data_IF_213440349913
#
_entry.id   IF_213440349913
#
_cell.length_a   1.000
_cell.length_b   1.000
_cell.length_c   1.000
_cell.angle_alpha   90.00
_cell.angle_beta   90.00
_cell.angle_gamma   90.00
#
_symmetry.space_group_name_H-M   'P 1'
#
loop_
_entity.id
_entity.type
_entity.pdbx_description
1 polymer ?
#
# COMPACT_ATOMS: atom_id res chain seq x y z
N UNK A 1 -5.45 -11.14 -4.59
CA UNK A 1 -4.99 -9.37 -4.47
C UNK A 1 -4.52 -8.62 -6.05
N UNK A 2 -5.20 -8.05 -6.47
CA UNK A 2 -5.14 -7.59 -7.76
C UNK A 2 -4.10 -6.37 -7.48
N UNK A 3 -3.22 -6.28 -8.24
CA UNK A 3 -1.97 -5.12 -8.48
C UNK A 3 -2.26 -4.60 -10.05
N UNK A 4 -2.49 -3.18 -9.35
CA UNK A 4 -2.35 -2.07 -11.22
C UNK A 4 -0.82 -1.41 -10.99
N UNK A 5 -0.14 -1.63 -12.00
CA UNK A 5 0.70 -0.86 -12.03
C UNK A 5 0.46 -0.19 -13.68
N UNK A 6 0.42 1.50 -13.54
CA UNK A 6 0.67 2.28 -14.45
C UNK A 6 1.67 3.23 -14.41
N UNK A 7 2.59 3.14 -15.75
CA UNK A 7 3.85 4.07 -16.39
C UNK A 7 2.36 5.86 -16.53
N UNK A 8 3.09 6.53 -15.45
CA UNK A 8 2.26 8.35 -15.91
C UNK A 8 3.22 8.77 -17.42
N UNK A 9 2.61 9.75 -17.89
CA UNK A 9 3.29 10.44 -18.94
C UNK A 9 4.07 11.51 -18.58
N UNK A 10 4.52 11.85 -17.13
CA UNK A 10 5.54 12.39 -16.72
C UNK A 10 6.36 11.48 -16.14
N UNK A 11 6.71 9.92 -16.17
CA UNK A 11 7.87 9.23 -16.29
C UNK A 11 7.77 8.27 -14.73
N UNK A 12 6.25 9.49 -14.11
CA UNK A 12 6.39 8.22 -12.75
C UNK A 12 5.53 7.38 -12.72
N UNK A 13 5.65 6.03 -12.06
CA UNK A 13 5.04 4.91 -12.01
C UNK A 13 4.04 4.83 -10.58
N UNK A 14 2.92 4.85 -11.02
CA UNK A 14 1.29 4.76 -10.01
C UNK A 14 1.11 3.27 -9.83
N UNK A 15 1.38 2.74 -8.95
CA UNK A 15 0.87 1.54 -8.03
C UNK A 15 -0.20 1.54 -7.34
N UNK A 16 -1.24 0.64 -7.27
CA UNK A 16 -2.76 0.56 -6.75
C UNK A 16 -2.55 -0.86 -6.41
N UNK A 17 -3.07 -0.80 -5.13
CA UNK A 17 -2.83 -2.11 -4.67
C UNK A 17 -4.22 -2.56 -3.39
N UNK A 18 -5.01 -3.54 -3.21
CA UNK A 18 -6.04 -3.50 -2.03
C UNK A 18 -5.45 -4.45 -1.37
N UNK A 19 -5.16 -4.13 0.21
CA UNK A 19 -4.81 -4.17 1.05
C UNK A 19 -5.84 -3.92 2.42
N UNK A 20 -6.21 -5.61 2.80
CA UNK A 20 -7.01 -5.64 4.13
C UNK A 20 -8.61 -4.75 3.54
N UNK A 21 -9.00 -4.92 1.98
CA UNK A 21 -10.09 -4.27 2.24
C UNK A 21 -10.07 -2.65 1.93
N UNK A 22 -8.74 -1.69 1.81
CA UNK A 22 -8.43 -0.60 1.44
C UNK A 22 -7.53 -0.68 0.41
N UNK A 23 -8.18 0.60 -0.91
CA UNK A 23 -7.22 0.73 -1.54
C UNK A 23 -5.97 1.47 -1.23
N UNK A 24 -4.80 1.13 -1.96
CA UNK A 24 -3.56 2.04 -1.49
C UNK A 24 -2.61 2.36 -2.82
N UNK A 25 -2.86 3.60 -2.98
CA UNK A 25 -2.15 4.15 -4.07
C UNK A 25 -0.85 4.62 -3.98
N UNK A 26 0.24 4.53 -4.71
CA UNK A 26 1.75 4.53 -4.11
C UNK A 26 2.01 5.19 -5.49
N UNK A 27 3.22 6.37 -5.62
CA UNK A 27 3.34 7.26 -6.70
C UNK A 27 4.94 6.92 -6.96
N UNK A 28 5.93 6.71 -7.64
CA UNK A 28 7.13 6.86 -7.86
C UNK A 28 7.55 7.57 -8.87
N UNK A 29 8.93 7.87 -8.47
CA UNK A 29 9.27 8.60 -9.72
C UNK A 29 10.69 8.46 -10.76
N UNK A 30 10.88 8.11 -11.60
CA UNK A 30 11.32 7.60 -12.81
C UNK A 30 13.12 7.86 -12.40
N UNK A 31 12.99 8.39 -11.41
CA UNK A 31 14.99 8.62 -10.92
C UNK A 31 14.68 7.88 -9.92
N UNK A 32 13.92 7.35 -9.14
CA UNK A 32 13.88 5.86 -8.53
C UNK A 32 14.93 4.92 -8.65
N UNK A 33 15.33 4.32 -7.99
CA UNK A 33 15.74 2.60 -8.41
C UNK A 33 15.29 1.18 -7.82
N UNK A 34 15.65 1.00 -8.46
CA UNK A 34 14.28 -0.61 -8.92
C UNK A 34 13.96 -1.21 -7.77
N UNK A 35 15.08 -1.46 -7.15
CA UNK A 35 14.99 -1.95 -5.41
C UNK A 35 14.71 -1.66 -4.30
N UNK A 36 15.05 -0.26 -4.78
CA UNK A 36 14.22 0.86 -3.70
C UNK A 36 12.47 1.20 -3.92
N UNK A 37 12.58 1.01 -5.10
CA UNK A 37 11.07 0.85 -5.11
C UNK A 37 10.06 -0.53 -4.32
N UNK A 38 10.57 -1.58 -5.02
CA UNK A 38 10.51 -2.59 -4.26
C UNK A 38 10.36 -2.51 -2.63
N UNK A 39 11.13 -2.56 -2.09
CA UNK A 39 11.54 -1.78 -0.60
C UNK A 39 10.48 -1.09 0.20
N UNK A 40 10.43 -0.32 -0.21
CA UNK A 40 9.32 1.26 0.20
C UNK A 40 7.92 0.39 -0.19
N UNK A 41 7.80 0.09 -1.87
CA UNK A 41 6.50 -0.93 -1.83
C UNK A 41 6.19 -1.53 -0.53
N UNK A 42 6.89 -2.50 -0.17
CA UNK A 42 6.61 -3.11 0.81
C UNK A 42 6.07 -2.36 2.39
N UNK A 43 7.20 -1.56 2.87
CA UNK A 43 7.17 -1.57 3.87
C UNK A 43 5.89 -0.68 3.99
N UNK A 44 5.05 -0.22 3.03
CA UNK A 44 4.18 0.78 3.13
C UNK A 44 2.73 -0.09 3.14
N UNK A 45 2.69 -1.38 2.55
CA UNK A 45 1.92 -2.26 2.28
C UNK A 45 2.00 -3.26 3.12
N UNK A 46 2.90 -3.46 4.15
CA UNK A 46 3.35 -3.99 5.05
C UNK A 46 2.02 -3.10 6.35
N UNK A 47 2.79 -1.99 6.42
CA UNK A 47 2.24 -0.83 7.37
C UNK A 47 1.17 -0.96 7.90
N UNK A 48 0.50 -0.73 6.27
CA UNK A 48 -0.95 -0.48 6.20
C UNK A 48 -2.09 -1.53 6.28
N UNK A 49 -1.14 -2.80 6.13
CA UNK A 49 -2.00 -4.02 6.46
C UNK A 49 -1.95 -4.40 7.94
N UNK A 50 -0.55 -4.18 8.98
CA UNK A 50 -0.79 -4.18 10.39
C UNK A 50 -1.75 -2.75 10.39
N UNK A 51 -1.90 -2.02 10.58
CA UNK A 51 -2.84 -1.22 10.83
C UNK A 51 -4.45 -1.47 10.90
N UNK A 52 -4.79 -2.05 9.91
CA UNK A 52 -5.95 -2.76 9.58
C UNK A 52 -6.33 -3.79 10.48
N UNK A 53 -5.42 -4.56 10.50
CA UNK A 53 -5.12 -5.49 11.60
C UNK A 53 -5.71 -5.67 12.93
N UNK A 54 -4.99 -4.14 13.43
CA UNK A 54 -5.35 -3.40 14.85
C UNK A 54 -6.19 -2.66 15.05
N UNK A 55 -6.47 -2.21 13.85
CA UNK A 55 -7.92 -1.20 13.67
C UNK A 55 -9.15 -2.13 13.98
N UNK A 56 -9.68 -3.49 13.20
CA UNK A 56 -10.08 -4.58 13.32
C UNK A 56 -10.43 -4.93 14.40
N UNK A 57 -9.48 -4.98 15.75
CA UNK A 57 -8.93 -5.20 16.81
C UNK A 57 -10.04 -4.90 17.82
N UNK A 58 -10.10 -3.21 17.82
CA UNK A 58 -10.49 -1.94 18.49
C UNK A 58 -11.89 -2.37 18.31
N UNK A 59 -12.75 -2.67 17.25
CA UNK A 59 -14.63 -2.85 17.65
C UNK A 59 -14.89 -4.01 18.17
N UNK A 60 -14.02 -4.35 19.46
CA UNK A 60 -14.86 -5.06 20.46
C UNK A 60 -14.72 -4.67 21.73
N UNK A 61 -15.28 -3.79 21.86
CA UNK A 61 -15.13 -2.71 23.71
C UNK A 61 -16.55 -2.74 24.17
N UNK A 62 -17.41 -3.63 23.29
CA UNK A 62 -18.99 -3.68 23.78
C UNK A 62 -18.99 -5.18 24.52
N UNK A 63 -18.44 -5.95 25.13
CA UNK A 63 -19.05 -7.14 26.40
C UNK A 63 -18.97 -6.91 27.19
N UNK A 64 -19.85 -6.37 27.57
CA UNK A 64 -20.41 -6.39 29.37
C UNK A 64 -21.57 -6.77 29.33
#
# INVERSE_FOLDING_TARGET
MQEYIQQMPDGRTRVEREVEGGFVTIYFSEKDDGDTLEKVKSMIMDAYAERKHREGKLSNCDQQ
#
